data_IF_689853935847
#
_entry.id   IF_689853935847
#
_cell.length_a   1.000
_cell.length_b   1.000
_cell.length_c   1.000
_cell.angle_alpha   90.00
_cell.angle_beta   90.00
_cell.angle_gamma   90.00
#
_symmetry.space_group_name_H-M   'P 1'
#
loop_
_entity.id
_entity.type
_entity.pdbx_description
1 polymer ?
#
# COMPACT_ATOMS: atom_id res chain seq x y z
N UNK A 1 -58.35 16.00 -5.30
CA UNK A 1 -57.06 16.71 -5.68
C UNK A 1 -57.03 15.92 -6.83
N UNK A 2 -56.43 16.22 -8.26
CA UNK A 2 -56.11 15.78 -9.35
C UNK A 2 -54.88 16.01 -9.35
N UNK A 3 -53.98 14.80 -9.71
CA UNK A 3 -52.39 14.75 -10.22
C UNK A 3 -52.24 14.74 -11.28
N UNK A 4 -51.94 16.11 -11.58
CA UNK A 4 -51.94 16.35 -13.15
C UNK A 4 -50.18 15.21 -13.50
N UNK A 5 -50.03 14.33 -14.32
CA UNK A 5 -49.24 13.63 -15.26
C UNK A 5 -48.34 14.86 -15.79
N UNK A 6 -46.75 15.21 -16.03
CA UNK A 6 -46.43 15.56 -17.15
C UNK A 6 -45.84 15.06 -17.97
N UNK A 7 -45.66 15.30 -19.38
CA UNK A 7 -45.10 14.02 -20.10
C UNK A 7 -43.49 14.41 -20.45
N UNK A 8 -42.91 13.53 -20.16
CA UNK A 8 -41.08 13.53 -20.69
C UNK A 8 -41.31 12.82 -22.20
N UNK A 9 -40.71 14.31 -22.64
CA UNK A 9 -40.43 14.00 -24.46
C UNK A 9 -38.85 13.07 -24.31
N UNK A 10 -38.50 12.24 -25.16
CA UNK A 10 -37.44 11.44 -25.70
C UNK A 10 -37.18 12.51 -26.71
N UNK A 11 -35.90 12.86 -26.63
CA UNK A 11 -34.98 13.65 -27.77
C UNK A 11 -34.07 12.11 -28.27
N UNK A 12 -34.69 12.41 -29.43
CA UNK A 12 -34.31 11.10 -30.76
C UNK A 12 -32.90 11.53 -30.59
N UNK A 13 -31.29 11.06 -30.61
CA UNK A 13 -30.45 10.42 -30.65
C UNK A 13 -29.82 10.67 -32.22
N UNK A 14 -29.62 10.56 -33.26
CA UNK A 14 -29.22 10.39 -34.56
C UNK A 14 -27.80 9.61 -34.58
N UNK A 15 -27.75 8.78 -35.04
CA UNK A 15 -26.53 7.89 -34.92
C UNK A 15 -24.92 8.25 -35.84
N UNK A 16 -24.30 8.89 -35.52
CA UNK A 16 -22.94 9.24 -36.53
C UNK A 16 -22.30 8.07 -36.80
N UNK A 17 -22.05 8.15 -37.97
CA UNK A 17 -21.73 6.95 -39.44
C UNK A 17 -19.87 7.55 -38.75
N UNK A 18 -19.35 6.67 -38.55
CA UNK A 18 -17.74 6.64 -38.37
C UNK A 18 -17.01 5.39 -39.38
N UNK A 19 -17.17 6.14 -40.57
CA UNK A 19 -15.97 5.41 -41.82
C UNK A 19 -15.02 5.49 -41.39
N UNK A 20 -14.38 3.75 -40.83
CA UNK A 20 -12.86 3.95 -40.24
C UNK A 20 -12.49 2.78 -41.75
N UNK A 21 -11.89 3.60 -42.34
CA UNK A 21 -11.21 2.53 -43.61
C UNK A 21 -10.20 1.87 -43.22
N UNK A 22 -10.45 0.37 -44.01
CA UNK A 22 -9.25 -0.61 -44.34
C UNK A 22 -8.14 -0.37 -44.56
N UNK A 23 -7.30 -0.69 -43.32
CA UNK A 23 -5.97 -0.69 -44.09
C UNK A 23 -5.22 -1.96 -43.90
N UNK A 24 -5.01 -2.67 -44.88
CA UNK A 24 -4.56 -4.41 -45.16
C UNK A 24 -3.08 -4.10 -44.83
N UNK A 25 -2.89 -4.23 -43.83
CA UNK A 25 -1.30 -4.14 -43.27
C UNK A 25 -0.93 -6.18 -43.30
N UNK A 26 -0.38 -6.54 -44.49
CA UNK A 26 0.42 -8.18 -45.05
C UNK A 26 1.46 -7.92 -43.92
N UNK A 27 1.54 -8.74 -42.83
CA UNK A 27 2.57 -9.08 -42.14
C UNK A 27 2.73 -10.49 -42.79
N UNK A 28 3.76 -10.97 -43.17
CA UNK A 28 4.54 -12.13 -43.44
C UNK A 28 4.41 -13.32 -42.98
N UNK A 29 4.27 -14.48 -42.32
CA UNK A 29 4.89 -15.71 -42.20
C UNK A 29 6.11 -15.61 -42.19
N UNK A 30 7.08 -15.58 -41.47
CA UNK A 30 8.43 -16.06 -41.65
C UNK A 30 8.66 -16.94 -40.23
N UNK A 31 8.57 -18.42 -40.43
CA UNK A 31 9.24 -19.36 -39.48
C UNK A 31 10.31 -19.18 -39.19
N UNK A 32 10.21 -19.48 -38.02
CA UNK A 32 12.44 -19.43 -37.28
C UNK A 32 11.62 -19.64 -35.83
N UNK A 33 11.76 -21.26 -35.25
CA UNK A 33 12.07 -22.26 -35.09
C UNK A 33 13.91 -21.42 -34.38
N UNK A 34 13.87 -20.86 -33.20
CA UNK A 34 15.13 -20.84 -32.24
C UNK A 34 14.63 -20.69 -30.86
N UNK A 35 15.04 -21.28 -29.76
CA UNK A 35 15.33 -21.27 -28.23
C UNK A 35 13.77 -22.52 -27.91
N UNK A 36 13.97 -23.61 -27.99
CA UNK A 36 14.33 -24.58 -27.21
C UNK A 36 15.44 -24.25 -26.60
N UNK A 37 15.80 -24.72 -24.98
CA UNK A 37 16.91 -24.41 -23.99
C UNK A 37 16.99 -23.14 -23.75
N UNK A 38 15.09 -22.44 -22.75
CA UNK A 38 16.00 -22.35 -20.79
C UNK A 38 14.97 -22.62 -19.87
N UNK A 39 14.63 -24.18 -20.49
CA UNK A 39 14.50 -24.73 -18.82
C UNK A 39 15.98 -25.24 -18.24
N UNK A 40 15.86 -24.55 -16.73
CA UNK A 40 16.90 -25.57 -15.40
C UNK A 40 18.25 -24.46 -15.71
N UNK A 41 17.76 -23.15 -15.14
CA UNK A 41 18.55 -22.08 -14.07
C UNK A 41 17.52 -21.36 -13.12
N UNK A 42 16.57 -22.15 -12.52
CA UNK A 42 16.11 -21.32 -11.45
C UNK A 42 16.62 -22.10 -9.82
N UNK A 43 17.19 -21.82 -9.36
CA UNK A 43 18.61 -22.30 -8.21
C UNK A 43 19.02 -21.57 -8.16
N UNK A 44 19.85 -20.56 -7.67
CA UNK A 44 19.54 -19.98 -5.89
C UNK A 44 19.47 -18.86 -5.26
N UNK A 45 18.72 -17.82 -5.64
CA UNK A 45 18.86 -16.66 -5.06
C UNK A 45 17.66 -15.94 -3.78
N UNK A 46 17.48 -16.95 -2.89
CA UNK A 46 16.67 -16.81 -1.93
C UNK A 46 17.02 -17.00 -0.70
N UNK A 47 18.14 -16.48 -0.48
CA UNK A 47 18.38 -16.43 1.04
C UNK A 47 19.47 -15.21 2.05
N UNK A 48 20.12 -14.63 1.05
CA UNK A 48 20.98 -13.59 1.49
C UNK A 48 20.84 -12.59 1.85
N UNK A 49 19.31 -11.54 1.23
CA UNK A 49 19.06 -11.02 1.85
C UNK A 49 18.24 -10.30 3.47
N UNK A 50 17.66 -11.77 3.55
CA UNK A 50 17.28 -11.44 4.89
C UNK A 50 17.87 -11.86 6.20
N UNK A 51 19.08 -11.98 6.47
CA UNK A 51 19.79 -12.34 7.03
C UNK A 51 20.16 -10.73 8.41
N UNK A 52 20.58 -10.02 7.08
CA UNK A 52 21.02 -8.25 7.40
C UNK A 52 19.90 -7.96 7.94
N UNK A 53 18.80 -8.06 7.25
CA UNK A 53 17.66 -6.81 8.03
C UNK A 53 17.19 -7.95 9.62
N UNK A 54 17.58 -8.74 9.95
CA UNK A 54 17.36 -9.77 10.83
C UNK A 54 18.43 -9.42 12.41
N UNK A 55 19.81 -8.93 11.90
CA UNK A 55 20.68 -8.36 12.88
C UNK A 55 20.80 -6.74 13.23
N UNK A 56 19.92 -6.36 12.35
CA UNK A 56 19.67 -4.44 12.55
C UNK A 56 18.60 -4.43 13.17
N UNK A 57 17.85 -5.66 13.49
CA UNK A 57 16.87 -5.00 14.72
C UNK A 57 16.87 -5.56 15.52
N UNK A 58 18.18 -6.77 15.68
CA UNK A 58 18.20 -7.16 16.95
C UNK A 58 19.23 -6.26 18.27
N UNK A 59 19.86 -5.32 17.43
CA UNK A 59 21.31 -4.80 18.17
C UNK A 59 20.18 -3.16 18.70
N UNK A 60 18.83 -2.97 18.19
CA UNK A 60 18.28 -2.20 18.83
C UNK A 60 17.20 -2.34 19.88
N UNK A 61 16.96 -3.91 19.83
CA UNK A 61 16.11 -4.57 21.43
C UNK A 61 16.97 -4.74 22.18
N UNK A 62 17.93 -4.58 22.29
CA UNK A 62 18.75 -5.17 23.43
C UNK A 62 19.74 -4.37 24.26
N UNK A 63 19.28 -2.60 23.79
CA UNK A 63 19.70 -1.73 24.73
C UNK A 63 18.80 -0.95 25.38
N UNK A 64 17.46 -1.35 25.72
CA UNK A 64 16.57 -0.61 26.03
C UNK A 64 15.54 -1.39 27.67
N UNK A 65 16.34 -1.94 28.45
CA UNK A 65 16.44 -2.92 29.31
C UNK A 65 16.60 -2.08 30.54
N UNK A 66 17.00 -0.78 31.08
CA UNK A 66 17.47 -0.37 31.80
C UNK A 66 17.79 1.36 31.67
N UNK A 67 16.24 1.35 31.47
CA UNK A 67 15.33 2.86 32.39
C UNK A 67 14.33 3.20 32.67
N UNK A 68 13.70 2.78 33.68
CA UNK A 68 12.25 3.48 34.01
C UNK A 68 13.08 4.73 34.87
N UNK A 69 12.53 5.68 34.00
CA UNK A 69 12.28 6.94 34.32
C UNK A 69 10.73 7.39 34.57
N UNK A 70 10.33 6.92 36.01
CA UNK A 70 9.18 7.29 36.49
C UNK A 70 8.95 9.22 36.35
N UNK A 71 8.28 9.32 35.53
CA UNK A 71 7.95 11.00 35.49
C UNK A 71 6.39 11.03 35.23
N UNK A 72 5.40 12.02 35.27
CA UNK A 72 4.22 11.87 35.53
C UNK A 72 3.70 11.63 34.47
N UNK A 73 2.18 11.28 34.42
CA UNK A 73 1.17 11.45 33.57
C UNK A 73 0.39 12.67 33.30
N UNK A 74 0.94 13.38 32.62
CA UNK A 74 0.92 15.22 32.09
C UNK A 74 0.92 15.41 31.27
N UNK A 75 0.31 15.21 30.06
CA UNK A 75 -0.37 15.75 28.65
C UNK A 75 1.20 15.25 27.79
N UNK A 76 0.92 14.33 27.16
CA UNK A 76 2.14 13.61 26.24
C UNK A 76 1.95 14.54 24.80
N UNK A 77 0.71 15.00 24.30
CA UNK A 77 0.61 15.96 23.18
C UNK A 77 1.41 17.33 23.01
N UNK A 78 1.38 17.75 24.81
CA UNK A 78 2.36 18.91 24.72
C UNK A 78 3.78 18.60 24.27
N UNK A 79 3.81 17.25 24.05
CA UNK A 79 5.89 17.13 24.10
C UNK A 79 5.96 17.04 22.46
N UNK A 80 4.83 16.67 22.07
CA UNK A 80 5.24 16.48 20.71
C UNK A 80 5.07 18.08 19.62
N UNK A 81 4.08 18.37 20.27
CA UNK A 81 3.94 19.94 19.90
C UNK A 81 5.46 20.96 20.18
N UNK A 82 6.09 20.26 21.06
CA UNK A 82 7.47 20.98 20.94
C UNK A 82 8.21 21.03 20.27
N UNK A 83 8.40 20.02 19.21
CA UNK A 83 9.50 19.33 18.61
C UNK A 83 8.71 18.63 17.02
N UNK A 84 7.70 18.50 17.06
CA UNK A 84 7.23 18.68 15.78
C UNK A 84 7.08 19.73 14.76
N UNK A 85 7.50 20.08 13.67
CA UNK A 85 7.30 20.67 12.75
C UNK A 85 5.88 20.92 12.82
N UNK A 86 5.48 22.28 12.03
CA UNK A 86 4.07 22.76 12.00
C UNK A 86 2.88 22.00 11.09
N UNK A 87 4.03 21.49 10.18
CA UNK A 87 3.73 20.74 9.40
C UNK A 87 3.66 19.10 9.02
N UNK A 88 3.89 18.37 10.53
CA UNK A 88 3.63 17.35 10.54
C UNK A 88 2.46 17.05 11.79
N UNK A 89 1.99 18.83 11.90
CA UNK A 89 0.76 18.34 12.86
C UNK A 89 -0.61 18.00 12.13
N UNK A 90 -1.38 17.35 12.10
CA UNK A 90 -2.61 16.95 11.38
C UNK A 90 -3.64 18.34 12.30
N UNK A 91 -4.58 18.66 11.08
CA UNK A 91 -5.43 19.70 11.53
C UNK A 91 -6.04 19.25 13.36
N UNK A 92 -6.65 20.41 13.81
CA UNK A 92 -7.70 19.51 15.03
C UNK A 92 -8.59 19.36 14.45
N UNK A 93 -9.33 18.20 15.32
CA UNK A 93 -10.98 17.88 14.70
C UNK A 93 -10.53 16.93 13.68
N UNK A 94 -9.96 16.81 12.99
CA UNK A 94 -9.48 15.67 12.13
C UNK A 94 -9.26 13.94 12.87
N UNK A 95 -9.68 13.05 11.75
CA UNK A 95 -9.59 11.52 12.82
C UNK A 95 -7.99 11.54 12.45
N UNK A 96 -7.24 11.83 11.56
CA UNK A 96 -5.75 11.84 11.83
C UNK A 96 -5.36 12.48 13.20
N UNK A 97 -5.86 13.55 13.74
CA UNK A 97 -5.31 14.08 14.74
C UNK A 97 -5.63 13.18 16.11
N UNK A 98 -6.91 12.74 15.98
CA UNK A 98 -7.11 11.62 16.79
C UNK A 98 -6.54 10.66 16.92
N UNK A 99 -6.24 9.94 15.94
CA UNK A 99 -5.28 9.19 16.22
C UNK A 99 -3.95 9.33 16.75
N UNK A 100 -3.18 10.58 16.10
CA UNK A 100 -2.04 10.80 16.78
C UNK A 100 -2.43 11.46 18.21
N UNK A 101 -3.23 11.98 19.01
CA UNK A 101 -3.51 11.93 20.14
C UNK A 101 -3.67 10.46 20.64
N UNK A 102 -4.47 9.58 20.67
CA UNK A 102 -4.72 8.40 21.05
C UNK A 102 -2.81 7.90 20.83
N UNK A 103 -2.14 7.73 20.16
CA UNK A 103 -0.94 6.82 20.39
C UNK A 103 0.72 8.50 20.56
N UNK A 104 -0.30 9.72 21.29
CA UNK A 104 0.75 10.31 21.84
C UNK A 104 1.12 9.91 23.53
N UNK A 105 -0.06 9.09 23.89
CA UNK A 105 0.20 8.51 25.52
C UNK A 105 1.47 7.59 25.83
N UNK A 106 1.81 7.31 24.47
CA UNK A 106 2.97 6.63 24.40
C UNK A 106 2.81 5.04 24.50
N UNK A 107 1.91 4.13 25.02
CA UNK A 107 1.02 2.95 25.20
C UNK A 107 0.98 2.39 23.73
N UNK A 108 0.99 1.22 23.93
CA UNK A 108 0.49 0.01 22.45
C UNK A 108 -0.79 0.13 22.63
N UNK A 109 -1.61 0.68 21.54
CA UNK A 109 -2.99 0.20 20.88
C UNK A 109 -3.29 -1.12 20.46
N UNK A 110 -3.73 -2.01 20.64
CA UNK A 110 -4.33 -2.86 20.02
C UNK A 110 -5.12 -2.71 18.61
N UNK A 111 -4.64 -3.21 17.44
CA UNK A 111 -5.83 -2.99 16.29
C UNK A 111 -7.52 -2.72 16.92
N UNK A 112 -7.82 -3.70 17.45
CA UNK A 112 -9.29 -3.94 17.56
C UNK A 112 -9.75 -2.46 18.53
N UNK A 113 -8.38 -2.17 19.18
CA UNK A 113 -9.06 -0.54 20.16
C UNK A 113 -9.66 0.45 18.94
N UNK A 114 -8.41 0.85 18.45
CA UNK A 114 -8.15 1.86 17.33
C UNK A 114 -9.32 1.74 16.26
N UNK A 115 -9.88 0.75 15.93
CA UNK A 115 -11.04 0.29 15.25
C UNK A 115 -12.05 0.87 15.97
N UNK A 116 -12.48 0.17 17.04
CA UNK A 116 -13.66 0.76 17.70
C UNK A 116 -13.91 2.01 18.13
N UNK A 117 -12.35 2.91 18.66
CA UNK A 117 -12.20 4.18 18.53
C UNK A 117 -12.45 5.66 17.03
N UNK A 118 -11.67 4.98 16.02
CA UNK A 118 -11.99 5.52 15.31
C UNK A 118 -12.93 4.96 13.57
N UNK A 119 -13.27 3.83 14.09
CA UNK A 119 -13.56 3.00 13.17
C UNK A 119 -12.95 2.62 11.74
N UNK A 120 -13.51 1.87 11.40
CA UNK A 120 -12.90 1.08 9.97
C UNK A 120 -11.90 1.82 8.81
N UNK A 121 -11.94 3.23 8.93
CA UNK A 121 -10.91 3.92 8.54
C UNK A 121 -9.35 4.32 9.13
N UNK A 122 -9.39 3.88 10.20
CA UNK A 122 -8.41 3.75 11.20
C UNK A 122 -6.80 4.07 10.19
N UNK A 123 -7.01 2.93 9.29
CA UNK A 123 -5.39 2.25 8.33
C UNK A 123 -5.13 3.99 7.27
N UNK A 124 -6.45 4.49 7.14
CA UNK A 124 -6.13 5.44 6.06
C UNK A 124 -5.52 6.75 6.94
N UNK A 125 -5.66 6.64 8.04
CA UNK A 125 -5.38 7.31 9.20
C UNK A 125 -3.81 7.46 9.29
N UNK A 126 -3.77 6.25 10.05
CA UNK A 126 -2.23 6.17 10.57
C UNK A 126 -1.67 5.82 9.07
N UNK A 127 -1.87 5.60 7.47
CA UNK A 127 -1.06 5.52 6.21
C UNK A 127 -0.74 7.33 6.04
N UNK A 128 -1.72 8.14 6.60
CA UNK A 128 -1.30 9.46 6.32
C UNK A 128 -0.32 9.97 7.09
N UNK A 129 -0.23 9.59 8.83
CA UNK A 129 0.90 9.95 9.57
C UNK A 129 1.67 9.37 8.95
N UNK A 130 2.23 8.19 9.15
CA UNK A 130 3.19 7.58 8.42
C UNK A 130 4.18 7.77 6.82
N UNK A 131 2.88 8.58 5.80
CA UNK A 131 3.37 8.95 4.96
C UNK A 131 4.23 10.49 5.07
N UNK A 132 3.83 10.84 3.67
CA UNK A 132 4.56 12.30 2.87
C UNK A 132 3.68 13.20 3.21
N UNK A 133 2.26 12.80 3.90
CA UNK A 133 1.23 14.08 4.09
C UNK A 133 1.78 14.93 5.87
N UNK A 134 2.36 13.57 6.40
CA UNK A 134 2.48 15.03 8.18
C UNK A 134 4.08 14.25 8.26
N UNK A 135 4.85 14.17 7.12
CA UNK A 135 6.16 13.70 7.27
C UNK A 135 6.86 12.73 8.14
N UNK A 136 6.35 11.31 7.99
CA UNK A 136 6.65 10.20 8.62
C UNK A 136 7.00 10.07 10.06
N UNK A 137 5.96 10.11 10.95
CA UNK A 137 5.53 9.74 12.30
C UNK A 137 6.62 8.24 12.20
N UNK A 138 7.48 8.04 12.76
CA UNK A 138 7.77 6.83 13.65
C UNK A 138 7.08 6.10 14.49
N UNK A 139 5.91 5.24 13.49
CA UNK A 139 4.91 4.64 14.10
C UNK A 139 5.57 2.87 14.25
N UNK A 140 5.83 2.30 15.55
CA UNK A 140 5.71 1.06 15.21
C UNK A 140 4.81 0.58 14.95
N UNK A 141 4.95 -0.88 14.81
CA UNK A 141 3.74 -2.25 14.65
C UNK A 141 4.37 -3.32 14.92
N UNK A 142 3.62 -4.66 16.09
CA UNK A 142 4.01 -5.56 16.50
C UNK A 142 2.65 -6.51 16.80
N UNK A 143 3.13 -7.59 16.17
CA UNK A 143 1.71 -8.74 16.47
C UNK A 143 2.31 -9.59 17.74
N UNK A 144 1.33 -9.19 18.38
CA UNK A 144 1.42 -9.91 20.16
C UNK A 144 -0.54 -10.36 19.85
N UNK A 145 -0.45 -10.66 21.64
CA UNK A 145 -1.86 -11.11 21.63
C UNK A 145 -3.06 -10.59 23.03
N UNK A 146 -3.69 -9.88 22.03
CA UNK A 146 -4.73 -9.44 22.64
C UNK A 146 -6.50 -9.76 22.74
N UNK A 147 -7.02 -9.72 23.95
CA UNK A 147 -8.32 -10.36 24.01
C UNK A 147 -8.17 -12.04 24.08
N UNK A 148 -7.37 -12.60 23.74
CA UNK A 148 -7.54 -14.00 23.14
C UNK A 148 -6.93 -14.46 21.62
N UNK A 149 -6.37 -12.78 20.83
CA UNK A 149 -6.54 -12.74 19.52
C UNK A 149 -4.95 -12.64 19.11
N UNK A 150 -4.76 -12.98 18.25
CA UNK A 150 -3.31 -12.20 17.71
C UNK A 150 -3.66 -10.80 16.84
N UNK A 151 -3.17 -9.91 16.49
CA UNK A 151 -3.72 -8.81 16.48
C UNK A 151 -2.49 -7.88 16.14
N UNK A 152 -1.95 -6.87 15.52
CA UNK A 152 -1.35 -5.74 15.22
C UNK A 152 -1.36 -4.44 16.78
N UNK A 153 -0.28 -4.28 17.78
CA UNK A 153 0.08 -3.54 18.18
C UNK A 153 0.80 -2.24 17.68
N UNK A 154 0.25 -0.86 17.96
CA UNK A 154 0.59 0.43 17.32
C UNK A 154 0.94 1.03 18.45
N UNK A 155 2.42 1.66 18.37
CA UNK A 155 2.48 3.10 20.05
C UNK A 155 3.67 3.74 18.59
N UNK A 156 3.98 5.05 19.42
CA UNK A 156 4.78 5.81 18.81
C UNK A 156 6.02 5.77 19.23
N UNK A 157 7.19 6.20 18.07
CA UNK A 157 8.58 5.88 19.25
C UNK A 157 8.89 6.96 19.84
N UNK A 158 9.56 6.86 21.17
CA UNK A 158 10.00 7.23 22.00
C UNK A 158 10.81 8.63 21.59
N UNK A 159 11.57 8.86 20.56
CA UNK A 159 12.53 9.92 20.26
C UNK A 159 11.22 11.12 19.91
N UNK A 160 9.97 11.25 19.86
CA UNK A 160 9.00 11.76 19.58
C UNK A 160 8.64 12.82 21.05
N UNK A 161 9.26 12.38 22.17
CA UNK A 161 8.52 12.57 23.35
C UNK A 161 9.97 13.15 23.97
N UNK A 162 10.97 12.95 23.52
CA UNK A 162 12.26 13.29 24.29
C UNK A 162 12.10 15.05 24.56
N UNK A 163 11.40 16.06 23.44
CA UNK A 163 11.77 16.98 23.40
C UNK A 163 12.85 17.89 22.98
N UNK A 164 13.99 16.95 22.16
CA UNK A 164 14.53 16.86 21.34
C UNK A 164 14.43 16.69 19.61
N UNK A 165 14.71 18.23 19.44
CA UNK A 165 14.46 18.14 18.11
C UNK A 165 15.17 16.99 17.33
N UNK A 166 16.91 16.86 17.35
CA UNK A 166 17.32 15.86 16.22
C UNK A 166 16.97 14.55 16.65
N UNK A 167 16.77 14.06 17.91
CA UNK A 167 15.92 12.64 18.02
C UNK A 167 14.38 12.80 17.12
N UNK A 168 13.58 13.72 17.59
CA UNK A 168 12.31 14.07 16.19
C UNK A 168 12.76 13.69 14.96
N UNK A 169 14.01 14.32 14.56
CA UNK A 169 14.39 14.74 13.25
C UNK A 169 14.94 13.62 12.68
N UNK A 170 15.63 12.30 13.51
CA UNK A 170 16.29 11.15 13.50
C UNK A 170 14.77 9.86 12.83
N UNK A 171 14.23 9.99 14.36
CA UNK A 171 13.09 8.84 14.25
C UNK A 171 12.13 9.34 12.21
N UNK A 172 11.99 10.78 12.35
CA UNK A 172 11.27 10.77 11.27
C UNK A 172 12.41 10.18 9.56
N UNK A 173 13.59 10.58 9.91
CA UNK A 173 14.50 10.13 9.00
C UNK A 173 14.08 8.59 8.72
N UNK A 174 14.06 7.56 9.90
CA UNK A 174 14.09 6.63 9.71
C UNK A 174 12.63 5.86 8.95
N UNK A 175 11.83 6.22 9.94
CA UNK A 175 10.62 6.58 9.41
C UNK A 175 10.36 6.55 7.79
N UNK A 176 10.52 7.75 6.92
CA UNK A 176 10.95 7.97 5.54
C UNK A 176 11.81 7.12 5.17
N UNK A 177 12.84 6.62 5.29
CA UNK A 177 13.91 5.28 4.66
C UNK A 177 13.04 4.33 4.92
N UNK A 178 12.06 3.62 5.61
CA UNK A 178 11.49 2.65 5.50
C UNK A 178 10.16 2.44 4.75
N UNK A 179 9.61 3.85 4.84
CA UNK A 179 8.63 4.10 3.72
C UNK A 179 8.41 3.96 2.55
N UNK A 180 9.95 4.67 2.56
CA UNK A 180 10.15 4.59 0.46
C UNK A 180 10.98 3.15 0.24
N UNK A 181 11.75 2.52 1.12
CA UNK A 181 11.92 1.08 0.48
C UNK A 181 10.60 0.11 0.41
N UNK A 182 9.79 0.46 0.86
CA UNK A 182 8.59 -0.33 1.14
C UNK A 182 7.78 0.00 -0.14
N UNK A 183 7.91 1.34 -0.59
CA UNK A 183 7.01 1.66 -1.86
C UNK A 183 8.02 1.30 -2.78
N UNK A 184 9.53 1.01 -2.74
CA UNK A 184 10.55 0.44 -3.99
C UNK A 184 10.20 -0.71 -4.22
N UNK A 185 10.16 -1.59 -2.84
CA UNK A 185 9.75 -3.31 -3.27
C UNK A 185 8.29 -3.28 -3.64
N UNK A 186 7.23 -3.05 -2.75
CA UNK A 186 5.74 -2.67 -3.52
C UNK A 186 6.01 -2.56 -4.99
N UNK A 187 6.71 -1.40 -5.61
CA UNK A 187 6.59 -1.02 -6.73
C UNK A 187 7.24 -2.19 -8.16
N UNK A 188 8.60 -2.73 -7.48
CA UNK A 188 9.58 -3.92 -8.10
C UNK A 188 8.20 -5.00 -8.31
N UNK A 189 7.74 -5.34 -7.21
CA UNK A 189 6.90 -6.48 -7.00
C UNK A 189 5.64 -6.26 -8.70
N UNK A 190 4.87 -4.88 -8.40
CA UNK A 190 3.90 -4.81 -9.33
C UNK A 190 4.29 -5.21 -10.68
N UNK A 191 5.52 -4.54 -11.05
CA UNK A 191 6.25 -4.75 -12.31
C UNK A 191 6.19 -5.91 -12.64
N UNK A 192 6.80 -6.92 -11.73
CA UNK A 192 6.98 -8.01 -12.19
C UNK A 192 5.15 -9.60 -12.34
N UNK A 193 4.39 -8.33 -11.67
CA UNK A 193 2.77 -9.10 -11.38
C UNK A 193 2.57 -8.64 -12.98
N UNK A 194 2.67 -7.36 -13.26
CA UNK A 194 2.46 -7.05 -14.89
C UNK A 194 2.47 -8.06 -15.71
N UNK A 195 3.91 -8.06 -16.03
CA UNK A 195 4.89 -9.00 -16.99
C UNK A 195 4.01 -9.88 -17.25
N UNK A 196 4.10 -10.54 -15.45
CA UNK A 196 3.15 -12.19 -15.63
C UNK A 196 1.85 -11.93 -16.32
N UNK A 197 0.85 -11.33 -15.82
CA UNK A 197 -0.34 -11.11 -16.45
C UNK A 197 -0.48 -10.59 -18.04
N UNK A 198 0.67 -10.27 -18.64
CA UNK A 198 0.95 -9.58 -20.02
C UNK A 198 0.92 -11.36 -20.80
N UNK A 199 1.71 -11.87 -20.49
CA UNK A 199 2.11 -13.59 -21.02
C UNK A 199 0.37 -13.95 -20.46
N UNK A 200 0.25 -14.18 -18.92
CA UNK A 200 -1.35 -15.06 -19.42
C UNK A 200 -2.20 -14.26 -20.13
N UNK A 201 -2.59 -13.49 -20.94
CA UNK A 201 -3.22 -12.70 -21.48
C UNK A 201 -2.90 -13.44 -22.99
N UNK A 202 -1.74 -13.12 -23.42
CA UNK A 202 -1.14 -14.03 -24.62
C UNK A 202 -1.51 -15.14 -24.88
N UNK A 203 -1.29 -15.73 -24.04
CA UNK A 203 -1.51 -17.56 -23.72
C UNK A 203 -2.89 -17.69 -23.62
N UNK A 204 -3.95 -17.16 -23.20
CA UNK A 204 -4.73 -17.00 -22.98
C UNK A 204 -5.78 -16.51 -24.51
N UNK A 205 -5.46 -15.48 -24.87
CA UNK A 205 -5.22 -15.41 -26.47
C UNK A 205 -5.28 -16.00 -27.52
N UNK A 206 -4.12 -16.67 -27.43
CA UNK A 206 -3.68 -17.74 -28.27
C UNK A 206 -4.51 -18.90 -27.70
N UNK A 207 -5.09 -19.65 -26.83
CA UNK A 207 -5.52 -20.62 -26.86
C UNK A 207 -7.22 -19.97 -26.98
N UNK A 208 -7.76 -19.14 -27.39
CA UNK A 208 -8.79 -18.20 -27.87
C UNK A 208 -8.83 -18.84 -29.12
N UNK A 209 -7.40 -18.61 -30.05
CA UNK A 209 -7.61 -18.24 -31.48
C UNK A 209 -7.74 -19.95 -31.68
N UNK A 210 -7.19 -20.87 -31.27
CA UNK A 210 -6.56 -22.49 -31.55
C UNK A 210 -8.28 -22.84 -31.29
N UNK A 211 -8.90 -22.74 -30.40
CA UNK A 211 -10.07 -23.31 -30.32
C UNK A 211 -11.58 -22.84 -30.75
N UNK A 212 -11.54 -21.42 -30.60
CA UNK A 212 -12.87 -20.78 -31.16
C UNK A 212 -12.65 -20.03 -32.73
N UNK A 213 -11.76 -19.50 -32.60
CA UNK A 213 -11.16 -18.46 -34.22
C UNK A 213 -11.05 -19.94 -35.06
N UNK A 214 -10.46 -20.62 -35.14
CA UNK A 214 -10.48 -22.00 -35.96
C UNK A 214 -11.46 -22.85 -36.36
N UNK A 215 -12.23 -22.76 -35.39
CA UNK A 215 -13.94 -23.44 -35.94
C UNK A 215 -14.57 -22.65 -36.64
N UNK A 216 -14.54 -20.99 -36.38
CA UNK A 216 -15.17 -20.14 -37.22
C UNK A 216 -15.26 -19.71 -38.48
N UNK A 217 -13.63 -20.26 -39.00
CA UNK A 217 -13.14 -20.37 -40.25
C UNK A 217 -13.63 -21.52 -41.10
N UNK A 218 -13.73 -22.62 -40.25
CA UNK A 218 -14.40 -24.13 -40.95
C UNK A 218 -15.68 -23.86 -41.28
N UNK A 219 -16.59 -23.64 -41.01
CA UNK A 219 -18.19 -22.95 -41.08
C UNK A 219 -18.50 -22.40 -42.19
N UNK A 220 -17.52 -21.02 -42.37
CA UNK A 220 -17.58 -20.12 -43.72
C UNK A 220 -17.31 -20.94 -44.76
N UNK A 221 -16.69 -21.97 -45.20
CA UNK A 221 -16.40 -23.04 -45.75
C UNK A 221 -16.88 -23.77 -46.46
N UNK A 222 -18.08 -24.15 -45.78
CA UNK A 222 -19.07 -25.00 -46.07
C UNK A 222 -20.15 -24.05 -46.81
#
# INVERSE_FOLDING_TARGET
MANKKHPITRKKMHPTSITRSESTLKIGRKSRQLYSQNSIKQHTDTCADREFESEFLKQQNESNSMLLCSLPLGNSMNNLLFTAPEAALPNTGSPVYELLLILSDGNKHARDHLCNLLGGGFRGYLQKLTGECYQYWFIHSEQSEYNGKRQALYWLDESHFSCDLQQDKDARTIAKKQYKDRSYYGSKSAVKRLQQAEQDKVDADTEYQQRIGSNTEKIKNL
#
